data_IF_872595696558
#
_entry.id   IF_872595696558
#
_cell.length_a   1.000
_cell.length_b   1.000
_cell.length_c   1.000
_cell.angle_alpha   90.00
_cell.angle_beta   90.00
_cell.angle_gamma   90.00
#
_symmetry.space_group_name_H-M   'P 1'
#
loop_
_entity.id
_entity.type
_entity.pdbx_description
1 polymer ?
#
# COMPACT_ATOMS: atom_id res chain seq x y z
N UNK A 1 1.08 -0.21 -10.06
CA UNK A 1 0.60 -1.09 -9.86
C UNK A 1 0.40 -2.11 -10.47
N UNK A 2 0.11 -1.89 -11.51
CA UNK A 2 -0.20 -2.28 -13.26
C UNK A 2 1.37 -2.74 -13.56
N UNK A 3 2.15 -2.47 -13.35
CA UNK A 3 3.69 -2.37 -13.74
C UNK A 3 4.16 -3.49 -13.22
N UNK A 4 3.52 -4.44 -12.22
CA UNK A 4 4.10 -5.84 -11.42
C UNK A 4 2.98 -6.91 -12.63
N UNK A 5 2.03 -6.46 -12.81
CA UNK A 5 0.92 -7.17 -12.81
C UNK A 5 0.26 -7.94 -11.92
N UNK A 6 0.15 -7.51 -10.33
CA UNK A 6 -0.36 -7.88 -9.11
C UNK A 6 -1.97 -7.24 -8.81
N UNK A 7 -2.42 -7.91 -9.09
CA UNK A 7 -4.42 -6.95 -8.87
C UNK A 7 -4.46 -6.80 -7.37
N UNK A 8 -5.65 -6.24 -6.87
CA UNK A 8 -6.03 -6.02 -5.50
C UNK A 8 -6.35 -7.24 -5.28
N UNK A 9 -6.56 -8.57 -6.18
CA UNK A 9 -7.18 -10.12 -5.01
C UNK A 9 -6.21 -10.55 -4.68
N UNK A 10 -5.03 -10.62 -5.60
CA UNK A 10 -3.55 -11.14 -5.05
C UNK A 10 -2.58 -10.69 -4.50
N UNK A 11 -2.78 -9.16 -4.23
CA UNK A 11 -2.07 -8.24 -3.06
C UNK A 11 -3.00 -8.52 -1.91
N UNK A 12 -4.60 -8.71 -2.10
CA UNK A 12 -5.33 -9.14 -0.02
C UNK A 12 -4.76 -10.57 0.09
N UNK A 13 -4.86 -11.54 -1.06
CA UNK A 13 -3.95 -12.92 -0.73
C UNK A 13 -3.04 -13.02 0.28
N UNK A 14 -1.66 -11.78 -0.55
CA UNK A 14 0.12 -11.89 -0.02
C UNK A 14 -0.38 -11.58 1.75
N UNK A 15 -1.01 -10.51 1.77
CA UNK A 15 -1.25 -9.55 3.09
C UNK A 15 -2.16 -10.44 4.05
N UNK A 16 -2.92 -11.88 3.77
CA UNK A 16 -3.57 -12.16 4.46
C UNK A 16 -5.31 -11.21 4.88
N UNK A 17 -5.67 -10.90 3.82
CA UNK A 17 -6.97 -9.76 4.13
C UNK A 17 -8.06 -10.00 2.93
N UNK A 18 -8.93 -8.81 2.98
CA UNK A 18 -9.73 -8.61 2.15
C UNK A 18 -9.63 -8.05 1.02
N UNK A 19 -9.70 -8.14 -0.42
CA UNK A 19 -9.68 -7.51 -1.55
C UNK A 19 -10.80 -5.74 -1.38
N UNK A 20 -11.33 -5.78 -0.59
CA UNK A 20 -11.84 -4.44 -0.30
C UNK A 20 -11.48 -3.70 1.18
N UNK A 21 -10.49 -4.40 2.13
CA UNK A 21 -9.89 -3.71 2.44
C UNK A 21 -8.54 -3.16 1.81
N UNK A 22 -7.87 -3.50 1.11
CA UNK A 22 -6.81 -3.95 0.36
C UNK A 22 -7.28 -1.80 -0.82
N UNK A 23 -8.63 -2.56 -1.49
CA UNK A 23 -9.23 -0.70 -1.99
C UNK A 23 -9.49 0.26 -1.09
N UNK A 24 -10.33 -0.12 0.24
CA UNK A 24 -9.93 1.06 1.14
C UNK A 24 -8.54 1.71 1.83
N UNK A 25 -7.43 0.62 1.76
CA UNK A 25 -6.19 0.95 2.30
C UNK A 25 -5.59 1.95 1.25
N UNK A 26 -5.94 1.84 -0.26
CA UNK A 26 -4.92 2.67 -1.25
C UNK A 26 -5.51 3.72 -1.45
N UNK A 27 -6.82 3.79 -1.09
CA UNK A 27 -7.83 5.07 -1.02
C UNK A 27 -7.62 5.84 0.30
N UNK A 28 -6.99 5.42 0.94
CA UNK A 28 -6.80 6.55 2.38
C UNK A 28 -5.37 7.16 2.68
N UNK A 29 -5.06 7.77 3.37
CA UNK A 29 -3.68 8.47 3.33
C UNK A 29 -3.03 7.45 4.01
N UNK A 30 -1.89 7.44 3.63
CA UNK A 30 -0.89 6.28 3.90
C UNK A 30 -0.48 6.32 5.18
N UNK A 31 -0.30 7.81 5.92
CA UNK A 31 0.14 7.83 7.40
C UNK A 31 -1.02 7.26 8.51
N UNK A 32 -2.52 6.93 8.27
CA UNK A 32 -3.37 6.30 8.98
C UNK A 32 -2.61 4.84 9.11
N UNK A 33 -2.60 4.96 10.65
CA UNK A 33 -1.98 3.82 11.58
C UNK A 33 -3.25 2.75 11.96
N UNK A 34 -4.42 3.10 11.46
CA UNK A 34 -5.31 1.87 11.14
C UNK A 34 -5.09 1.17 9.85
N UNK A 35 -4.44 1.91 8.73
CA UNK A 35 -4.32 1.54 7.31
C UNK A 35 -3.63 0.21 7.03
N UNK A 36 -3.82 -0.54 6.29
CA UNK A 36 -2.83 -1.69 5.61
C UNK A 36 -1.94 -1.46 4.95
N UNK A 37 -1.68 -0.46 4.71
CA UNK A 37 -0.34 0.60 4.14
C UNK A 37 0.65 -0.13 4.32
N UNK A 38 1.31 -0.25 5.89
CA UNK A 38 1.72 -0.65 6.14
C UNK A 38 2.61 -2.44 5.61
N UNK A 39 1.94 -3.21 5.78
CA UNK A 39 1.36 -4.70 5.48
C UNK A 39 1.43 -4.51 3.76
N UNK A 40 0.51 -3.63 2.82
CA UNK A 40 1.10 -3.33 1.65
C UNK A 40 2.42 -3.09 1.51
N UNK A 41 3.18 -2.15 2.17
CA UNK A 41 4.53 -1.82 1.51
C UNK A 41 5.31 -2.84 1.61
N UNK A 42 5.39 -3.92 2.74
CA UNK A 42 6.38 -5.07 2.97
C UNK A 42 6.13 -6.10 2.25
N UNK A 43 4.60 -6.47 1.73
CA UNK A 43 4.46 -7.00 0.80
C UNK A 43 5.13 -6.70 -1.11
N UNK A 44 5.19 -5.81 -0.79
CA UNK A 44 5.51 -5.24 -1.96
C UNK A 44 7.46 -4.84 -2.37
N UNK A 45 8.06 -5.13 -0.97
CA UNK A 45 9.36 -5.14 -0.36
C UNK A 45 9.44 -2.89 -0.40
N UNK A 46 8.46 -2.56 -0.47
CA UNK A 46 8.83 -0.70 -0.37
C UNK A 46 8.76 -0.21 0.90
N UNK A 47 9.70 0.85 0.78
CA UNK A 47 9.47 1.59 1.88
C UNK A 47 8.93 2.94 1.70
N UNK A 48 9.06 3.83 3.25
CA UNK A 48 8.22 5.12 2.92
C UNK A 48 9.65 6.34 3.16
N UNK A 49 9.94 6.68 2.38
CA UNK A 49 11.44 7.55 3.27
C UNK A 49 10.73 9.38 2.45
N UNK A 50 11.04 9.81 4.00
CA UNK A 50 10.74 10.98 4.05
C UNK A 50 11.42 12.35 3.52
N UNK A 51 11.50 13.27 2.75
CA UNK A 51 12.39 14.08 1.96
C UNK A 51 11.68 15.29 2.67
N UNK A 52 12.42 16.42 2.77
CA UNK A 52 12.03 17.59 2.60
C UNK A 52 12.12 17.93 1.59
N UNK A 53 10.93 18.94 1.13
CA UNK A 53 10.06 19.22 0.37
C UNK A 53 11.25 20.30 -0.54
N UNK A 54 11.18 19.86 -1.69
CA UNK A 54 12.58 20.77 -2.95
C UNK A 54 11.36 21.85 -3.06
N UNK A 55 11.98 22.72 -2.53
CA UNK A 55 11.04 24.06 -2.95
C UNK A 55 12.05 24.42 -4.22
N UNK A 56 11.52 24.55 -5.59
CA UNK A 56 11.99 25.17 -6.74
C UNK A 56 11.13 27.05 -6.64
#
# INVERSE_FOLDING_TARGET
MKARGLTQGKLAELIDSHPAAVSRALGSNLIDRRSLWIKILDALGLEIVVRPKQND
#
